data_IF_929603724661
#
_entry.id   IF_929603724661
#
_cell.length_a   1.000
_cell.length_b   1.000
_cell.length_c   1.000
_cell.angle_alpha   90.00
_cell.angle_beta   90.00
_cell.angle_gamma   90.00
#
_symmetry.space_group_name_H-M   'P 1'
#
loop_
_entity.id
_entity.type
_entity.pdbx_description
1 polymer ?
#
# COMPACT_ATOMS: atom_id res chain seq x y z
N UNK A 1 -21.64 12.73 1.82
CA UNK A 1 -21.41 11.88 1.32
C UNK A 1 -20.19 11.02 1.48
N UNK A 2 -20.43 9.68 1.64
CA UNK A 2 -19.27 8.88 2.08
C UNK A 2 -18.48 8.94 1.66
N UNK A 3 -16.79 8.97 2.20
CA UNK A 3 -15.32 9.29 2.05
C UNK A 3 -14.88 8.03 1.42
N UNK A 4 -14.13 8.54 0.02
CA UNK A 4 -13.84 7.02 -0.94
C UNK A 4 -12.52 6.77 -0.72
N UNK A 5 -11.71 5.58 -0.62
CA UNK A 5 -10.70 5.21 -0.46
C UNK A 5 -10.44 4.05 -1.40
N UNK A 6 -9.32 4.17 -2.12
CA UNK A 6 -8.94 3.49 -2.84
C UNK A 6 -7.35 2.98 -2.35
N UNK A 7 -7.32 1.33 -2.66
CA UNK A 7 -6.29 0.52 -2.26
C UNK A 7 -6.22 -0.14 -3.29
N UNK A 8 -4.28 0.12 -3.87
CA UNK A 8 -3.77 -0.58 -4.33
C UNK A 8 -3.06 -1.91 -4.41
N UNK A 9 -3.38 -3.09 -5.15
CA UNK A 9 -2.89 -4.06 -4.93
C UNK A 9 -3.51 -5.35 -3.73
N UNK A 10 -5.04 -4.50 -3.97
CA UNK A 10 -5.91 -5.64 -2.84
C UNK A 10 -6.51 -6.89 -2.85
N UNK A 11 -6.02 -7.78 -3.58
CA UNK A 11 -7.18 -8.63 -3.80
C UNK A 11 -6.47 -9.97 -2.78
N UNK A 12 -5.65 -9.38 -2.25
CA UNK A 12 -4.86 -10.56 -1.20
C UNK A 12 -4.01 -9.96 -0.07
N UNK A 13 -3.86 -10.22 1.49
CA UNK A 13 -2.16 -9.69 2.14
C UNK A 13 -2.88 -8.42 2.36
N UNK A 14 -1.92 -7.63 3.08
CA UNK A 14 -2.22 -6.46 3.71
C UNK A 14 -3.06 -5.64 2.93
N UNK A 15 -3.53 -5.56 1.48
CA UNK A 15 -4.15 -4.64 0.89
C UNK A 15 -6.13 -5.10 0.78
N UNK A 16 -6.37 -6.46 0.90
CA UNK A 16 -7.39 -7.15 1.45
C UNK A 16 -7.82 -6.41 2.56
N UNK A 17 -7.29 -7.08 3.99
CA UNK A 17 -7.41 -6.78 5.18
C UNK A 17 -7.75 -5.54 5.41
N UNK A 18 -6.67 -4.34 4.50
CA UNK A 18 -7.04 -2.82 4.58
C UNK A 18 -8.57 -2.43 3.82
N UNK A 19 -9.09 -3.17 2.96
CA UNK A 19 -9.96 -3.16 2.30
C UNK A 19 -11.11 -3.09 3.42
N UNK A 20 -11.52 -4.60 3.45
CA UNK A 20 -12.09 -5.15 4.54
C UNK A 20 -12.46 -3.95 6.27
N UNK A 21 -11.24 -3.68 6.36
CA UNK A 21 -11.19 -2.47 7.61
C UNK A 21 -11.76 -1.19 7.69
N UNK A 22 -11.84 -0.62 6.52
CA UNK A 22 -12.89 0.33 6.06
C UNK A 22 -13.94 0.18 5.74
N UNK A 23 -14.26 -1.01 4.97
CA UNK A 23 -15.47 -1.18 4.61
C UNK A 23 -16.58 -1.87 5.85
N UNK A 24 -15.98 -1.94 7.24
CA UNK A 24 -16.52 -1.93 8.37
C UNK A 24 -17.23 -0.72 8.37
N UNK A 25 -16.27 0.21 8.19
CA UNK A 25 -16.88 1.83 8.46
C UNK A 25 -17.84 2.10 7.50
N UNK A 26 -18.05 1.82 6.31
CA UNK A 26 -19.44 2.25 5.13
C UNK A 26 -18.66 3.12 4.07
N UNK A 27 -16.70 3.17 4.00
CA UNK A 27 -16.35 3.89 3.60
C UNK A 27 -16.90 3.55 1.71
N UNK A 28 -16.96 3.94 0.63
CA UNK A 28 -16.91 3.45 -0.47
C UNK A 28 -15.38 3.53 -0.66
N UNK A 29 -15.42 2.11 -1.39
CA UNK A 29 -14.31 1.41 -1.21
C UNK A 29 -13.73 0.89 -2.71
N UNK A 30 -12.40 1.57 -3.39
CA UNK A 30 -12.03 1.37 -4.49
C UNK A 30 -11.08 -0.10 -4.18
N UNK A 31 -11.17 -1.00 -4.91
CA UNK A 31 -9.92 -1.88 -4.67
C UNK A 31 -9.27 -2.19 -6.20
N UNK A 32 -8.10 -3.07 -6.38
CA UNK A 32 -7.57 -3.04 -7.55
C UNK A 32 -6.50 -4.20 -7.32
N UNK A 33 -6.06 -5.03 -8.92
CA UNK A 33 -5.30 -5.98 -8.68
C UNK A 33 -4.69 -5.59 -10.27
N UNK A 34 -3.61 -6.26 -10.65
CA UNK A 34 -3.11 -6.59 -11.92
C UNK A 34 -3.78 -8.25 -12.20
N UNK A 35 -3.35 -9.38 -12.17
CA UNK A 35 -3.86 -10.40 -12.50
C UNK A 35 -4.81 -11.47 -11.81
N UNK A 36 -5.30 -10.69 -10.23
CA UNK A 36 -6.13 -12.23 -9.69
C UNK A 36 -7.60 -11.44 -9.42
N UNK A 37 -8.39 -11.57 -10.57
CA UNK A 37 -9.70 -10.88 -10.99
C UNK A 37 -10.63 -11.55 -10.29
N UNK A 38 -10.43 -13.28 -9.63
CA UNK A 38 -11.79 -13.86 -9.40
C UNK A 38 -11.63 -13.51 -7.68
N UNK A 39 -10.51 -13.10 -7.24
CA UNK A 39 -10.35 -12.56 -5.54
C UNK A 39 -10.74 -11.51 -5.69
N UNK A 40 -10.27 -10.60 -6.50
CA UNK A 40 -10.58 -9.01 -6.41
C UNK A 40 -12.63 -9.23 -6.46
N UNK A 41 -12.91 -9.66 -7.56
CA UNK A 41 -14.60 -10.03 -7.31
C UNK A 41 -15.27 -10.60 -6.28
N UNK A 42 -14.66 -11.79 -5.82
CA UNK A 42 -14.94 -12.13 -4.03
C UNK A 42 -14.72 -11.36 -2.80
N UNK A 43 -13.74 -10.44 -3.37
CA UNK A 43 -13.38 -9.46 -2.12
C UNK A 43 -14.59 -8.08 -2.37
N UNK A 44 -14.69 -7.35 -3.48
CA UNK A 44 -15.78 -6.89 -3.63
C UNK A 44 -17.56 -7.03 -3.10
N UNK A 45 -17.89 -8.58 -3.70
CA UNK A 45 -18.86 -9.45 -2.91
C UNK A 45 -18.55 -9.17 -1.22
N UNK A 46 -17.95 -10.00 -0.49
CA UNK A 46 -17.68 -9.49 0.60
C UNK A 46 -17.71 -8.15 1.51
N UNK A 47 -16.85 -7.18 0.74
CA UNK A 47 -17.56 -5.48 0.81
C UNK A 47 -18.81 -4.87 0.67
N UNK A 48 -20.10 -5.43 -0.33
CA UNK A 48 -21.09 -5.23 -0.37
C UNK A 48 -21.67 -5.80 0.36
N UNK A 49 -21.54 -6.98 0.64
CA UNK A 49 -22.50 -7.84 1.97
C UNK A 49 -22.43 -6.99 3.38
N UNK A 50 -21.09 -6.48 3.71
CA UNK A 50 -20.77 -5.48 4.32
C UNK A 50 -21.68 -4.20 4.80
N UNK A 51 -22.45 -3.58 3.72
CA UNK A 51 -23.37 -2.60 3.07
C UNK A 51 -22.10 -1.62 2.66
N UNK A 52 -20.82 -1.59 2.03
CA UNK A 52 -20.34 -0.76 1.66
C UNK A 52 -20.36 -0.74 0.31
N UNK A 53 -20.36 0.34 -0.51
CA UNK A 53 -19.73 0.67 -1.82
C UNK A 53 -18.39 0.22 -2.56
N UNK A 54 -18.57 -0.96 -3.13
CA UNK A 54 -17.32 -1.14 -3.62
C UNK A 54 -16.93 -1.13 -5.45
N UNK A 55 -16.22 -0.66 -5.76
CA UNK A 55 -15.12 -0.33 -7.17
C UNK A 55 -13.78 -1.43 -7.33
N UNK A 56 -14.37 -2.49 -7.74
CA UNK A 56 -13.16 -3.54 -8.46
C UNK A 56 -12.44 -3.06 -9.57
N UNK A 57 -11.26 -3.05 -9.63
CA UNK A 57 -10.39 -2.01 -10.96
C UNK A 57 -9.25 -3.84 -11.39
N UNK A 58 -9.69 -4.28 -12.31
CA UNK A 58 -8.58 -4.92 -12.44
C UNK A 58 -7.40 -4.21 -13.86
N UNK A 59 -6.41 -4.04 -13.50
CA UNK A 59 -5.19 -3.47 -14.04
C UNK A 59 -4.18 -3.13 -13.85
N UNK A 60 -3.20 -3.03 -14.25
CA UNK A 60 -1.60 -2.43 -13.79
C UNK A 60 -1.72 -1.22 -13.45
N UNK A 61 -1.26 -0.92 -11.95
CA UNK A 61 -0.67 0.90 -11.43
C UNK A 61 0.46 1.23 -11.76
N UNK A 62 1.26 0.68 -12.32
CA UNK A 62 2.73 0.93 -13.07
C UNK A 62 2.35 1.80 -14.17
N UNK A 63 1.26 1.48 -14.63
CA UNK A 63 0.81 2.09 -16.42
C UNK A 63 0.05 3.55 -15.99
N UNK A 64 0.56 4.37 -16.58
CA UNK A 64 0.08 5.61 -16.56
C UNK A 64 -1.37 5.73 -17.01
N UNK A 65 -1.87 5.44 -18.18
CA UNK A 65 -2.80 5.55 -18.75
C UNK A 65 -3.97 4.13 -18.16
N UNK A 66 -3.71 3.29 -17.55
CA UNK A 66 -4.27 2.78 -16.87
C UNK A 66 -5.01 3.45 -15.49
N UNK A 67 -4.11 3.36 -14.70
CA UNK A 67 -4.39 4.67 -13.49
C UNK A 67 -5.55 5.60 -14.29
N UNK A 68 -5.11 6.84 -15.28
CA UNK A 68 -5.65 7.28 -15.77
C UNK A 68 -7.78 6.75 -15.56
N UNK A 69 -7.87 5.71 -16.64
CA UNK A 69 -8.81 5.16 -16.89
C UNK A 69 -9.80 4.65 -15.52
N UNK A 70 -8.95 4.45 -14.36
CA UNK A 70 -9.03 4.07 -13.04
C UNK A 70 -9.67 5.69 -12.70
N UNK A 71 -9.16 6.19 -12.49
CA UNK A 71 -9.33 7.58 -12.05
C UNK A 71 -10.39 8.71 -12.56
N UNK A 72 -10.89 8.16 -13.83
CA UNK A 72 -12.32 8.60 -14.40
C UNK A 72 -13.25 7.92 -14.22
N UNK A 73 -13.38 6.30 -13.61
CA UNK A 73 -14.15 5.08 -12.68
C UNK A 73 -14.63 6.31 -12.23
N UNK A 74 -13.51 6.18 -10.98
CA UNK A 74 -13.75 6.65 -9.35
C UNK A 74 -14.47 7.96 -9.69
N UNK A 75 -14.16 8.84 -10.32
CA UNK A 75 -14.57 10.29 -10.57
C UNK A 75 -16.31 10.21 -10.80
N UNK A 76 -16.72 9.18 -12.02
CA UNK A 76 -18.10 9.26 -12.48
C UNK A 76 -18.81 8.92 -11.14
N UNK A 77 -18.61 7.69 -10.12
CA UNK A 77 -19.19 6.92 -9.70
C UNK A 77 -19.31 7.72 -7.94
N UNK A 78 -17.64 8.24 -7.37
CA UNK A 78 -17.65 8.57 -5.79
C UNK A 78 -17.27 10.23 -6.07
N UNK A 79 -17.36 10.55 -7.17
CA UNK A 79 -16.61 11.85 -7.06
C UNK A 79 -15.10 12.26 -7.06
N UNK A 80 -14.39 11.68 -5.75
CA UNK A 80 -12.65 12.23 -5.33
C UNK A 80 -12.26 10.92 -4.53
N UNK A 81 -11.15 11.06 -4.77
CA UNK A 81 -10.31 9.75 -3.76
C UNK A 81 -10.09 10.80 -3.04
N UNK A 82 -10.43 10.42 -1.21
CA UNK A 82 -10.01 10.68 -0.17
C UNK A 82 -8.67 10.54 0.81
N UNK A 83 -8.89 8.96 0.93
CA UNK A 83 -7.94 8.09 1.06
C UNK A 83 -7.32 7.02 -0.08
N UNK A 84 -5.48 7.34 -0.11
CA UNK A 84 -5.11 6.47 -1.04
C UNK A 84 -4.04 5.95 -0.27
N UNK A 85 -4.48 4.74 -0.73
CA UNK A 85 -4.04 3.73 0.52
C UNK A 85 -2.95 3.14 -0.80
N UNK A 86 -1.28 3.22 -1.26
CA UNK A 86 -0.32 2.78 -1.70
C UNK A 86 0.29 1.76 -1.65
N UNK A 87 -0.59 0.46 -1.69
CA UNK A 87 -0.47 -1.14 -0.89
C UNK A 87 0.55 -1.77 -2.60
N UNK A 88 0.38 -1.76 -3.49
CA UNK A 88 0.71 -2.55 -4.57
C UNK A 88 2.11 -2.45 -4.80
N UNK A 89 3.01 -3.47 -4.57
CA UNK A 89 4.35 -3.77 -4.58
C UNK A 89 5.26 -5.30 -4.60
N UNK A 90 6.18 -5.42 -5.14
CA UNK A 90 6.33 -6.76 -5.70
C UNK A 90 7.88 -6.78 -5.17
N UNK A 91 8.42 -7.83 -4.90
CA UNK A 91 10.20 -7.99 -4.38
C UNK A 91 10.26 -9.56 -5.18
N UNK A 92 12.10 -9.49 -5.95
CA UNK A 92 12.57 -10.68 -6.11
C UNK A 92 13.55 -10.70 -5.59
N UNK A 93 14.24 -12.35 -4.49
CA UNK A 93 15.10 -12.86 -4.03
C UNK A 93 16.34 -13.35 -5.03
N UNK A 94 17.36 -12.54 -5.00
CA UNK A 94 18.54 -12.98 -6.05
C UNK A 94 19.71 -11.73 -5.58
N UNK A 95 20.85 -12.67 -5.95
CA UNK A 95 22.55 -11.15 -5.96
C UNK A 95 22.42 -10.33 -6.92
N UNK A 96 22.37 -9.42 -6.43
CA UNK A 96 22.67 -7.85 -7.60
C UNK A 96 22.77 -8.23 -9.07
N UNK A 97 24.57 -9.01 -8.76
CA UNK A 97 25.10 -9.03 -10.26
C UNK A 97 23.87 -10.02 -11.36
N UNK A 98 22.78 -10.79 -10.58
CA UNK A 98 22.87 -11.81 -11.32
C UNK A 98 20.89 -11.00 -11.41
N UNK A 99 20.58 -9.95 -11.04
CA UNK A 99 19.26 -9.04 -11.53
C UNK A 99 18.89 -8.53 -13.08
N UNK A 100 18.33 -9.34 -13.88
CA UNK A 100 18.29 -8.33 -15.02
C UNK A 100 17.74 -7.15 -15.12
N UNK A 101 18.08 -6.45 -16.13
CA UNK A 101 17.47 -5.26 -16.00
C UNK A 101 16.08 -4.64 -15.62
N UNK A 102 15.24 -6.01 -16.82
CA UNK A 102 13.79 -5.74 -17.11
C UNK A 102 13.46 -6.07 -15.77
N UNK A 103 13.73 -6.67 -14.59
CA UNK A 103 13.22 -6.98 -13.25
C UNK A 103 13.51 -5.70 -12.19
N UNK A 104 14.87 -5.45 -12.27
CA UNK A 104 15.20 -4.23 -11.62
C UNK A 104 14.04 -3.06 -12.22
N UNK A 105 13.65 -2.72 -13.74
CA UNK A 105 12.73 -1.71 -14.03
C UNK A 105 11.25 -2.11 -13.60
N UNK A 106 10.53 -3.82 -13.65
CA UNK A 106 9.90 -4.05 -12.88
C UNK A 106 9.64 -3.50 -11.95
N UNK A 107 10.25 -3.88 -10.62
CA UNK A 107 10.28 -3.30 -9.59
C UNK A 107 9.93 -2.18 -8.95
N UNK A 108 10.95 -1.32 -9.72
CA UNK A 108 10.71 0.43 -9.34
C UNK A 108 9.46 0.92 -10.31
N UNK A 109 9.17 0.67 -11.08
CA UNK A 109 7.90 1.08 -12.31
C UNK A 109 6.36 0.48 -11.47
N UNK A 110 6.31 -0.84 -10.31
CA UNK A 110 5.73 -1.50 -10.11
C UNK A 110 5.44 -0.65 -8.30
N UNK A 111 6.94 -0.60 -7.49
CA UNK A 111 7.19 0.20 -6.34
C UNK A 111 6.78 1.37 -6.28
N UNK A 112 7.24 2.47 -7.34
CA UNK A 112 7.41 3.91 -7.17
C UNK A 112 6.76 4.48 -8.35
N UNK A 113 6.59 3.74 -9.62
CA UNK A 113 5.62 4.55 -10.39
C UNK A 113 4.66 4.12 -10.31
N UNK A 114 3.93 3.11 -9.60
CA UNK A 114 2.35 3.27 -9.43
C UNK A 114 1.91 4.19 -8.49
N UNK A 115 2.79 4.77 -6.96
CA UNK A 115 2.66 5.64 -6.25
C UNK A 115 2.69 6.81 -6.74
N UNK A 116 3.62 7.26 -7.87
CA UNK A 116 3.42 8.27 -8.82
C UNK A 116 2.39 8.60 -9.43
N UNK A 117 2.32 7.64 -10.42
CA UNK A 117 0.58 7.72 -11.09
C UNK A 117 -0.67 7.89 -10.29
N UNK A 118 -0.82 7.08 -9.14
CA UNK A 118 -1.93 7.12 -8.03
C UNK A 118 -1.68 8.86 -7.74
N UNK A 119 -0.64 9.02 -7.13
CA UNK A 119 -0.66 10.37 -6.33
C UNK A 119 -1.05 11.37 -7.27
N UNK A 120 -0.14 11.44 -8.54
CA UNK A 120 -1.15 12.50 -9.54
C UNK A 120 -2.43 12.67 -9.84
N UNK A 121 -3.08 11.57 -9.79
CA UNK A 121 -4.37 11.80 -10.06
C UNK A 121 -5.28 12.02 -9.03
N UNK A 122 -5.04 11.43 -7.30
CA UNK A 122 -5.52 12.24 -6.79
C UNK A 122 -5.35 13.24 -5.75
N UNK A 123 -4.13 13.51 -6.35
CA UNK A 123 -3.74 14.85 -5.45
C UNK A 123 -4.19 16.66 -5.86
N UNK A 124 -4.61 16.71 -6.99
CA UNK A 124 -5.26 17.98 -7.57
C UNK A 124 -7.05 18.05 -6.89
N UNK A 125 -7.39 16.63 -6.75
CA UNK A 125 -8.94 16.72 -6.06
C UNK A 125 -8.84 16.92 -4.64
N UNK A 126 -7.51 16.12 -3.47
CA UNK A 126 -7.15 16.35 -2.60
C UNK A 126 -6.58 18.05 -2.26
N UNK A 127 -6.30 18.55 -2.56
CA UNK A 127 -5.83 20.09 -2.84
C UNK A 127 -6.71 20.72 -2.88
N UNK A 128 -8.15 20.72 -4.18
CA UNK A 128 -9.72 21.48 -3.90
C UNK A 128 -10.26 21.40 -2.94
N UNK A 129 -10.39 19.73 -2.66
CA UNK A 129 -11.13 19.91 -1.32
C UNK A 129 -10.51 20.31 0.15
N UNK A 130 -9.24 20.83 -0.01
CA UNK A 130 -8.10 20.97 1.49
C UNK A 130 -8.08 20.18 2.10
N UNK A 131 -8.45 18.53 1.64
CA UNK A 131 -8.56 17.24 2.62
C UNK A 131 -7.90 16.33 1.75
N UNK A 132 -7.30 15.25 2.77
CA UNK A 132 -6.36 14.12 1.64
C UNK A 132 -5.85 13.48 2.66
N UNK A 133 -5.74 12.26 2.86
CA UNK A 133 -5.08 11.56 3.22
C UNK A 133 -4.16 10.11 2.26
N UNK A 134 -2.90 10.30 2.39
CA UNK A 134 -1.93 9.41 1.63
C UNK A 134 -1.11 8.29 2.71
N UNK A 135 -1.69 6.87 2.50
CA UNK A 135 -0.61 6.35 3.11
C UNK A 135 0.01 5.12 2.36
N UNK A 136 1.32 4.91 2.58
CA UNK A 136 2.48 4.16 1.80
C UNK A 136 3.04 3.14 2.55
N UNK A 137 2.75 1.72 1.86
CA UNK A 137 3.08 0.90 2.45
C UNK A 137 4.31 0.42 2.43
N UNK A 138 5.20 0.80 3.03
CA UNK A 138 6.79 0.38 2.84
C UNK A 138 7.23 -0.59 3.67
N UNK A 139 8.62 -0.58 3.45
CA UNK A 139 9.59 -1.71 4.69
C UNK A 139 10.55 -1.26 5.14
N UNK A 140 10.92 -2.50 6.54
CA UNK A 140 12.43 -2.39 6.79
C UNK A 140 13.47 -2.44 6.07
N UNK A 141 13.08 -2.88 5.29
CA UNK A 141 14.01 -2.99 4.19
C UNK A 141 14.56 -1.64 3.41
N UNK A 142 13.39 -0.79 3.24
CA UNK A 142 13.58 0.73 2.82
C UNK A 142 14.62 1.36 3.90
N UNK A 143 14.50 1.13 5.37
CA UNK A 143 15.33 1.57 6.01
C UNK A 143 16.60 1.14 6.00
N UNK A 144 16.60 0.06 6.53
CA UNK A 144 17.88 -0.40 6.69
C UNK A 144 18.51 -1.55 5.90
N UNK A 145 17.96 -1.56 4.25
CA UNK A 145 18.26 -2.38 3.30
C UNK A 145 18.09 -4.29 3.35
N UNK A 146 18.00 -5.27 2.76
CA UNK A 146 18.55 -6.63 3.05
C UNK A 146 19.21 -7.16 1.68
N UNK A 147 20.09 -8.07 2.06
CA UNK A 147 20.82 -8.63 1.40
C UNK A 147 20.07 -9.51 0.15
N UNK A 148 19.95 -9.87 -1.07
CA UNK A 148 19.45 -10.53 -1.89
C UNK A 148 18.13 -9.93 -2.19
N UNK A 149 17.68 -8.47 -2.09
CA UNK A 149 16.88 -7.53 -1.69
C UNK A 149 17.39 -6.04 -2.64
N UNK A 150 17.90 -6.16 -3.10
CA UNK A 150 18.76 -4.73 -3.15
C UNK A 150 17.87 -3.58 -3.97
N UNK A 151 17.34 -4.36 -5.19
CA UNK A 151 16.04 -3.55 -5.37
C UNK A 151 15.01 -2.89 -5.16
N UNK A 152 14.26 -4.09 -4.43
CA UNK A 152 13.66 -3.82 -3.21
C UNK A 152 13.77 -2.87 -2.62
N UNK A 153 14.36 -3.15 -1.77
CA UNK A 153 15.13 -2.40 -0.53
C UNK A 153 15.38 -0.70 -1.12
N UNK A 154 15.84 -0.30 -2.26
CA UNK A 154 16.14 0.59 -3.11
C UNK A 154 14.56 1.15 -3.28
N UNK A 155 13.72 0.42 -3.79
CA UNK A 155 12.81 0.78 -3.95
C UNK A 155 11.44 1.43 -3.06
N UNK A 156 11.72 0.26 -1.25
CA UNK A 156 11.34 1.23 -0.70
C UNK A 156 11.95 2.34 0.04
N UNK A 157 12.86 2.65 0.12
CA UNK A 157 14.07 3.76 0.57
C UNK A 157 13.38 5.06 -0.27
N UNK A 158 13.04 4.93 -1.42
CA UNK A 158 12.42 5.66 -2.56
C UNK A 158 11.42 6.36 -2.17
N UNK A 159 10.35 5.06 -1.65
CA UNK A 159 9.10 5.05 -0.78
C UNK A 159 8.78 6.48 -0.15
N UNK A 160 9.96 6.09 1.04
CA UNK A 160 10.12 6.69 2.59
C UNK A 160 10.62 7.85 2.11
N UNK A 161 11.47 8.03 1.29
CA UNK A 161 11.57 9.65 0.42
C UNK A 161 10.84 10.38 0.47
N UNK A 162 10.12 9.66 -1.06
CA UNK A 162 8.74 10.14 -1.69
C UNK A 162 7.77 10.48 -0.49
N UNK A 163 7.38 9.85 0.70
CA UNK A 163 6.51 10.01 1.67
C UNK A 163 6.91 11.69 2.25
N UNK A 164 8.21 11.99 2.74
CA UNK A 164 8.37 12.95 3.33
C UNK A 164 8.57 14.45 2.72
N UNK A 165 9.25 14.18 1.19
CA UNK A 165 8.94 15.00 0.45
C UNK A 165 7.83 15.46 0.13
N UNK A 166 6.61 14.81 -0.42
CA UNK A 166 4.95 14.92 -0.36
C UNK A 166 4.32 15.61 0.87
N UNK A 167 4.71 15.27 1.61
CA UNK A 167 4.11 15.53 3.06
C UNK A 167 4.72 16.99 3.35
N UNK A 168 6.11 17.33 3.66
CA UNK A 168 6.23 18.85 3.38
C UNK A 168 5.26 19.79 2.10
N UNK A 169 5.37 18.91 1.13
CA UNK A 169 4.28 19.74 -0.37
C UNK A 169 3.33 19.47 0.18
N UNK A 170 2.33 18.85 0.58
CA UNK A 170 0.80 18.91 0.78
C UNK A 170 0.67 19.42 2.12
N UNK A 171 1.01 19.70 2.94
CA UNK A 171 1.09 19.95 4.72
C UNK A 171 -0.10 21.29 4.33
N UNK A 172 0.42 22.55 4.14
CA UNK A 172 -0.57 23.88 3.41
C UNK A 172 -1.63 23.31 3.02
N UNK A 173 -2.03 22.14 2.14
CA UNK A 173 -3.33 21.74 1.74
C UNK A 173 -4.13 21.57 2.63
N UNK A 174 -3.69 20.52 3.85
CA UNK A 174 -4.35 20.01 4.72
C UNK A 174 -4.36 18.20 4.12
N UNK A 175 -2.92 18.16 3.64
CA UNK A 175 -2.95 16.35 3.03
C UNK A 175 -1.91 16.11 3.40
N UNK A 176 -2.18 15.04 4.73
CA UNK A 176 -1.46 14.01 5.30
C UNK A 176 -0.92 12.93 4.55
N UNK A 177 1.00 12.71 4.28
CA UNK A 177 1.12 11.97 4.28
C UNK A 177 2.41 10.97 4.95
N UNK A 178 1.95 9.16 4.73
CA UNK A 178 2.94 8.96 5.93
C UNK A 178 2.78 7.39 5.03
N UNK A 179 4.08 7.25 5.77
CA UNK A 179 4.15 5.32 5.38
C UNK A 179 4.12 4.65 6.56
N UNK A 180 3.65 3.14 6.49
CA UNK A 180 4.04 2.03 7.26
C UNK A 180 5.30 1.23 6.68
N UNK A 181 5.96 1.00 7.71
CA UNK A 181 7.27 0.58 7.26
C UNK A 181 7.24 -0.93 7.63
N UNK A 182 6.42 -1.88 7.41
CA UNK A 182 6.36 -3.20 7.69
C UNK A 182 7.36 -4.64 7.60
N UNK A 183 7.77 -4.89 8.79
CA UNK A 183 8.64 -5.99 8.92
C UNK A 183 7.86 -7.17 8.36
N UNK A 184 8.66 -8.73 8.76
CA UNK A 184 8.05 -9.50 8.09
C UNK A 184 6.39 -10.31 8.27
N UNK A 185 5.60 -10.11 7.35
CA UNK A 185 3.94 -10.39 7.60
C UNK A 185 3.36 -11.25 7.29
N UNK A 186 3.01 -11.87 8.32
CA UNK A 186 2.19 -13.48 7.48
C UNK A 186 1.42 -13.45 6.05
N UNK A 187 1.87 -13.04 4.42
CA UNK A 187 1.27 -13.11 4.07
C UNK A 187 1.86 -13.88 2.81
N UNK A 188 1.29 -14.43 1.50
CA UNK A 188 1.74 -14.69 0.71
C UNK A 188 3.32 -14.41 0.18
N UNK A 189 3.13 -13.23 0.19
CA UNK A 189 4.57 -13.07 0.10
C UNK A 189 5.86 -13.77 -0.07
N UNK A 190 5.26 -14.10 2.01
CA UNK A 190 6.67 -14.83 2.66
C UNK A 190 6.05 -16.68 2.55
N UNK A 191 5.26 -17.06 1.10
CA UNK A 191 5.04 -18.13 1.66
C UNK A 191 5.45 -19.21 0.74
N UNK A 192 6.57 -18.47 0.23
CA UNK A 192 8.45 -19.25 -0.12
C UNK A 192 9.05 -19.52 0.72
N UNK A 193 8.86 -19.09 2.09
CA UNK A 193 9.57 -19.84 3.32
C UNK A 193 9.26 -21.32 3.76
N UNK A 194 9.91 -21.99 4.13
CA UNK A 194 9.80 -23.71 4.67
C UNK A 194 9.36 -23.17 5.88
N UNK A 195 9.06 -24.27 7.02
CA UNK A 195 8.36 -24.31 7.84
C UNK A 195 9.91 -23.83 8.71
N UNK A 196 10.96 -24.85 8.93
CA UNK A 196 12.01 -24.23 9.43
C UNK A 196 12.90 -22.91 9.05
N UNK A 197 12.40 -22.56 7.85
CA UNK A 197 12.91 -20.81 7.88
C UNK A 197 11.97 -19.75 9.00
N UNK A 198 10.74 -20.10 8.31
CA UNK A 198 9.43 -19.38 9.00
C UNK A 198 9.52 -19.64 10.59
N UNK A 199 9.99 -20.55 11.66
CA UNK A 199 10.31 -20.49 12.73
C UNK A 199 11.71 -19.90 13.40
N UNK A 200 12.79 -19.92 12.24
CA UNK A 200 14.04 -18.91 12.56
C UNK A 200 13.81 -17.24 12.60
N UNK A 201 13.12 -16.88 11.69
CA UNK A 201 12.50 -15.91 11.36
C UNK A 201 11.82 -15.16 12.38
N UNK A 202 10.60 -16.11 13.13
CA UNK A 202 10.07 -15.89 13.99
C UNK A 202 10.78 -15.69 15.44
N UNK A 203 11.93 -16.70 15.54
CA UNK A 203 12.94 -16.27 16.44
C UNK A 203 13.97 -15.00 16.64
N UNK A 204 14.27 -14.92 15.48
CA UNK A 204 14.81 -13.09 15.17
C UNK A 204 14.00 -12.49 15.35
N UNK A 205 12.67 -12.21 15.11
CA UNK A 205 11.60 -11.20 15.69
C UNK A 205 11.48 -11.51 17.35
N UNK A 206 11.82 -10.14 18.17
CA UNK A 206 11.72 -9.69 19.18
C UNK A 206 10.52 -10.32 19.75
N UNK A 207 9.36 -9.86 19.04
CA UNK A 207 7.68 -10.40 19.43
C UNK A 207 7.35 -11.93 19.29
N UNK A 208 8.24 -12.84 18.74
CA UNK A 208 8.50 -14.22 18.42
C UNK A 208 7.72 -14.57 17.41
N UNK A 209 7.33 -13.71 16.58
CA UNK A 209 6.33 -13.87 15.42
C UNK A 209 6.40 -13.10 14.45
N UNK A 210 5.86 -13.30 13.26
CA UNK A 210 5.43 -12.32 12.08
C UNK A 210 4.49 -11.33 12.68
N UNK A 211 4.32 -10.27 12.23
CA UNK A 211 3.14 -9.67 11.85
C UNK A 211 2.21 -10.26 11.43
N UNK A 212 0.57 -9.60 11.35
CA UNK A 212 -0.59 -10.30 10.61
C UNK A 212 -1.07 -9.00 9.63
N UNK A 213 -1.77 -9.38 8.30
CA UNK A 213 -2.24 -8.17 7.70
C UNK A 213 -3.37 -7.63 8.20
N UNK A 214 -4.10 -7.93 9.18
CA UNK A 214 -5.57 -7.22 9.94
C UNK A 214 -4.52 -6.25 11.05
N UNK A 215 -3.41 -6.79 11.80
CA UNK A 215 -2.67 -5.96 12.42
C UNK A 215 -1.90 -4.95 11.87
N UNK A 216 -1.98 -4.69 10.37
CA UNK A 216 -1.52 -3.80 9.67
C UNK A 216 -2.31 -3.04 9.40
N UNK A 217 -3.61 -3.54 9.32
CA UNK A 217 -4.79 -2.82 8.37
C UNK A 217 -5.40 -2.27 9.78
N UNK A 218 -4.95 -2.49 10.88
CA UNK A 218 -5.61 -2.31 12.20
C UNK A 218 -4.76 -0.25 12.32
N UNK A 219 -3.52 -0.65 12.02
CA UNK A 219 -2.52 0.47 12.58
C UNK A 219 -2.43 1.40 11.17
N UNK A 220 -2.81 0.97 9.63
CA UNK A 220 -3.20 2.17 8.57
C UNK A 220 -4.64 2.75 9.33
N UNK A 221 -5.58 1.80 9.80
CA UNK A 221 -6.85 2.66 9.88
C UNK A 221 -6.68 3.81 11.24
N UNK A 222 -5.70 3.57 12.29
CA UNK A 222 -5.25 4.46 13.04
C UNK A 222 -4.36 5.34 12.79
N UNK A 223 -3.44 5.24 11.79
CA UNK A 223 -2.95 6.73 11.42
C UNK A 223 -4.21 7.39 10.25
N UNK A 224 -4.91 6.40 9.28
CA UNK A 224 -6.09 7.57 9.05
C UNK A 224 -6.72 8.35 10.01
N UNK A 225 -7.09 7.71 10.89
CA UNK A 225 -7.84 8.75 12.19
C UNK A 225 -6.98 9.87 13.00
N UNK A 226 -5.86 9.86 13.12
CA UNK A 226 -4.90 10.44 13.04
C UNK A 226 -5.27 11.68 13.19
N UNK A 227 -4.44 12.63 14.40
CA UNK A 227 -4.67 14.33 13.94
C UNK A 227 -3.69 14.92 13.21
N UNK A 228 -4.11 15.61 12.03
CA UNK A 228 -3.96 16.04 10.68
C UNK A 228 -2.49 16.26 11.24
N UNK A 229 -1.85 16.86 12.43
CA UNK A 229 -0.66 17.15 12.81
C UNK A 229 0.51 16.37 12.51
N UNK A 230 0.01 14.31 12.17
CA UNK A 230 0.88 13.71 11.72
C UNK A 230 0.84 13.69 10.38
N UNK A 231 2.35 13.91 9.99
CA UNK A 231 2.66 14.01 8.35
C UNK A 231 4.08 13.82 8.33
N UNK A 232 4.79 12.74 7.31
CA UNK A 232 6.13 13.02 7.22
C UNK A 232 6.55 11.71 7.86
N UNK A 233 5.65 10.44 8.77
CA UNK A 233 6.49 9.76 9.32
C UNK A 233 6.41 8.54 8.40
N UNK A 234 7.41 7.75 9.12
CA UNK A 234 7.84 6.40 8.13
C UNK A 234 7.62 5.47 9.77
N UNK A 235 6.07 4.88 9.94
CA UNK A 235 6.10 4.28 10.87
C UNK A 235 6.57 2.97 10.93
N UNK A 236 7.52 2.47 11.67
CA UNK A 236 7.94 0.56 12.19
C UNK A 236 6.65 0.04 12.21
N UNK A 237 6.67 -0.81 11.71
CA UNK A 237 5.83 -1.79 12.61
C UNK A 237 5.91 -3.51 11.97
N UNK A 238 7.24 -3.73 13.20
CA UNK A 238 8.56 -5.14 12.57
C UNK A 238 8.38 -6.09 14.02
N UNK A 239 7.67 -5.60 14.97
CA UNK A 239 7.56 -6.43 16.29
C UNK A 239 9.20 -6.29 16.97
N UNK A 240 9.44 -5.57 16.64
CA UNK A 240 11.45 -4.91 17.08
C UNK A 240 12.20 -5.46 16.64
N UNK A 241 12.16 -5.82 14.93
CA UNK A 241 13.34 -7.13 14.63
C UNK A 241 14.09 -5.84 14.08
N UNK A 242 14.25 -4.27 13.96
CA UNK A 242 15.29 -3.61 13.34
C UNK A 242 15.10 -2.32 14.19
#
# INVERSE_FOLDING_TARGET
MSKTVLITGSSRGIGRSIALRFAKEKYNIVINCVNNHDLLEQLKDEITAMGADCIAFTGDVSNYDTVSRMFDIIKYKFGSVDVLINNAGISQIGLFQDLERKDWNRIIDTNIGSIYNCCHFAIPDMIKNKQGKIINISSVWGICGASCEVAYSASKGAVNALTQALAKELAPSSIQVNAVACGAIDTQMNSFLSKDEADALNEEIPAGRMGSADEVASLVFQIYKSPDYLTGQIIRFDGGWI
#
